data_IF_342791812966
#
_entry.id   IF_342791812966
#
_cell.length_a   1.000
_cell.length_b   1.000
_cell.length_c   1.000
_cell.angle_alpha   90.00
_cell.angle_beta   90.00
_cell.angle_gamma   90.00
#
_symmetry.space_group_name_H-M   'P 1'
#
loop_
_entity.id
_entity.type
_entity.pdbx_description
1 polymer ?
#
# COMPACT_ATOMS: atom_id res chain seq x y z
N UNK A 1 9.41 5.84 2.73
CA UNK A 1 9.52 6.82 1.77
C UNK A 1 9.09 8.02 1.49
N UNK A 2 9.80 8.85 1.09
CA UNK A 2 8.88 10.04 0.99
C UNK A 2 7.63 10.34 0.93
N UNK A 3 7.11 11.31 1.37
CA UNK A 3 5.22 11.60 0.98
C UNK A 3 5.73 12.14 -0.19
N UNK A 4 4.27 11.93 -1.05
CA UNK A 4 4.03 12.58 -2.27
C UNK A 4 4.30 11.87 -3.73
N UNK A 5 5.08 10.81 -3.68
CA UNK A 5 5.66 10.26 -4.82
C UNK A 5 5.07 9.37 -5.22
N UNK A 6 5.34 8.63 -6.42
CA UNK A 6 4.88 7.56 -6.99
C UNK A 6 5.78 6.46 -6.71
N UNK A 7 5.50 5.22 -6.16
CA UNK A 7 6.57 4.17 -6.05
C UNK A 7 6.06 2.93 -6.85
N UNK A 8 7.20 2.32 -6.98
CA UNK A 8 7.28 0.62 -7.39
C UNK A 8 7.72 -0.16 -6.73
N UNK A 9 7.22 -1.22 -6.55
CA UNK A 9 7.94 -2.53 -5.48
C UNK A 9 8.50 -4.06 -6.83
N UNK A 10 9.54 -3.79 -7.31
CA UNK A 10 9.69 -5.51 -7.89
C UNK A 10 10.23 -6.09 -7.14
N UNK A 11 9.77 -7.10 -6.63
CA UNK A 11 10.19 -7.93 -5.56
C UNK A 11 10.15 -9.41 -6.18
N UNK A 12 11.66 -10.45 -5.63
CA UNK A 12 11.23 -11.82 -6.87
C UNK A 12 10.16 -12.64 -5.61
N UNK A 13 9.63 -12.17 -3.98
CA UNK A 13 8.62 -12.73 -3.39
C UNK A 13 7.55 -11.53 -2.84
N UNK A 14 6.38 -12.13 -3.42
CA UNK A 14 5.00 -11.52 -2.95
C UNK A 14 5.36 -11.26 -1.65
N UNK A 15 5.26 -11.78 -0.77
CA UNK A 15 4.84 -11.61 0.80
C UNK A 15 6.13 -10.10 1.17
N UNK A 16 7.38 -10.04 0.34
CA UNK A 16 8.10 -9.08 0.54
C UNK A 16 7.46 -7.58 0.02
N UNK A 17 7.11 -8.06 -1.18
CA UNK A 17 6.02 -6.68 -2.03
C UNK A 17 5.12 -6.23 -0.84
N UNK A 18 4.40 -6.75 -0.33
CA UNK A 18 3.18 -6.93 0.72
C UNK A 18 3.95 -6.43 1.71
N UNK A 19 4.64 -6.29 2.25
CA UNK A 19 5.34 -6.28 3.69
C UNK A 19 5.75 -4.76 3.31
N UNK A 20 6.65 -4.36 2.61
CA UNK A 20 7.27 -3.18 2.01
C UNK A 20 6.12 -2.47 1.74
N UNK A 21 4.97 -2.58 1.15
CA UNK A 21 3.77 -1.77 0.77
C UNK A 21 3.62 -1.52 2.18
N UNK A 22 2.81 -2.21 3.11
CA UNK A 22 2.50 -1.81 4.62
C UNK A 22 3.63 -1.56 5.14
N UNK A 23 4.83 -1.24 5.61
CA UNK A 23 5.38 -0.44 5.94
C UNK A 23 5.16 1.03 5.28
N UNK A 24 5.56 1.19 4.50
CA UNK A 24 5.54 2.54 3.41
C UNK A 24 4.27 2.82 3.82
N UNK A 25 3.14 2.50 3.44
CA UNK A 25 1.85 3.21 4.01
C UNK A 25 1.40 3.14 5.70
N UNK A 26 1.95 2.48 6.42
CA UNK A 26 2.05 2.87 7.80
C UNK A 26 3.09 3.85 8.34
N UNK A 27 4.46 4.06 7.62
CA UNK A 27 5.20 5.55 7.47
C UNK A 27 4.46 6.72 7.07
N UNK A 28 3.08 6.52 6.58
CA UNK A 28 3.02 8.09 6.14
C UNK A 28 1.96 8.75 7.02
N UNK A 29 1.86 9.86 6.95
CA UNK A 29 1.22 11.22 7.73
C UNK A 29 -0.43 10.50 7.86
N UNK A 30 -1.05 10.78 9.15
CA UNK A 30 -2.15 10.51 9.02
C UNK A 30 -3.02 11.01 7.89
N UNK A 31 -2.75 12.35 7.34
CA UNK A 31 -3.43 13.51 6.75
C UNK A 31 -3.33 12.86 5.20
N UNK A 32 -2.06 12.00 4.85
CA UNK A 32 -1.68 12.05 3.69
C UNK A 32 -2.82 10.86 2.62
N UNK A 33 -2.89 11.34 1.77
CA UNK A 33 -4.09 10.44 0.22
C UNK A 33 -2.67 9.42 0.18
N UNK A 34 -3.27 8.35 0.11
CA UNK A 34 -2.38 7.09 -0.60
C UNK A 34 -3.32 5.86 -1.33
N UNK A 35 -3.32 6.04 -2.44
CA UNK A 35 -3.29 5.09 -3.20
C UNK A 35 -2.74 3.66 -3.57
N UNK A 36 -3.03 2.49 -3.09
CA UNK A 36 -2.52 1.30 -3.44
C UNK A 36 -2.86 0.52 -4.51
N UNK A 37 -2.14 0.10 -5.65
CA UNK A 37 -2.49 -0.55 -6.69
C UNK A 37 -1.98 -1.32 -6.83
N UNK A 38 -2.31 -2.94 -7.00
CA UNK A 38 -1.95 -4.46 -7.55
C UNK A 38 -2.61 -5.22 -8.35
N UNK A 39 -1.41 -6.14 -8.93
CA UNK A 39 -1.93 -6.52 -10.18
C UNK A 39 -2.50 -8.18 -9.44
N UNK A 40 -2.76 -8.30 -8.49
CA UNK A 40 -3.31 -9.74 -7.66
C UNK A 40 -4.73 -9.44 -7.00
N UNK A 41 -5.28 -10.70 -7.08
CA UNK A 41 -6.59 -11.22 -6.85
C UNK A 41 -7.47 -10.68 -5.15
N UNK A 42 -7.85 -9.50 -5.23
CA UNK A 42 -8.58 -8.83 -4.06
C UNK A 42 -6.88 -8.24 -3.36
N UNK A 43 -6.67 -6.76 -3.40
CA UNK A 43 -5.58 -6.28 -2.71
C UNK A 43 -6.22 -5.68 -1.79
N UNK A 44 -7.43 -5.84 -0.97
CA UNK A 44 -8.04 -5.05 0.25
C UNK A 44 -7.74 -6.24 1.19
N UNK A 45 -7.45 -7.64 0.15
CA UNK A 45 -7.47 -9.16 1.39
C UNK A 45 -5.79 -9.35 1.47
N UNK A 46 -5.06 -8.25 0.58
CA UNK A 46 -3.23 -8.76 0.63
C UNK A 46 -2.57 -7.67 1.38
N UNK A 47 -3.65 -6.61 1.57
CA UNK A 47 -2.64 -5.43 2.69
C UNK A 47 -3.09 -5.81 3.89
N UNK A 48 -2.38 -6.21 4.92
CA UNK A 48 -2.95 -5.67 6.14
C UNK A 48 -2.15 -4.32 6.93
N UNK A 49 -2.95 -3.85 6.55
CA UNK A 49 -3.23 -2.16 7.26
C UNK A 49 -4.22 -2.17 8.55
N UNK A 50 -3.26 -1.80 9.46
CA UNK A 50 -3.73 -1.35 10.38
C UNK A 50 -4.78 0.13 10.26
N UNK A 51 -6.15 0.46 10.69
CA UNK A 51 -6.72 1.39 10.88
C UNK A 51 -5.91 2.32 12.05
N UNK A 52 -5.31 2.28 12.79
CA UNK A 52 -4.90 2.82 13.78
C UNK A 52 -3.27 3.29 13.40
N UNK A 53 -2.52 2.88 12.49
CA UNK A 53 -1.35 3.52 12.15
C UNK A 53 -1.51 4.22 10.39
N UNK A 54 -0.76 5.26 10.49
CA UNK A 54 -0.16 5.63 8.52
C UNK A 54 -1.58 6.31 8.04
N UNK A 55 -1.89 6.38 7.05
CA UNK A 55 -2.42 7.50 6.44
C UNK A 55 -4.18 6.89 6.53
N UNK A 56 -4.35 6.39 7.36
CA UNK A 56 -6.20 6.02 8.07
C UNK A 56 -6.92 5.56 7.00
N UNK A 57 -7.69 6.91 7.03
CA UNK A 57 -8.93 6.59 6.56
C UNK A 57 -9.20 7.28 4.81
N UNK A 58 -7.49 7.76 4.66
CA UNK A 58 -7.32 8.27 2.98
C UNK A 58 -6.77 7.59 2.63
N UNK A 59 -7.38 6.35 2.28
CA UNK A 59 -6.50 4.97 1.66
C UNK A 59 -7.78 5.07 0.01
N UNK A 60 -7.26 4.95 -0.46
CA UNK A 60 -7.88 4.04 -2.50
C UNK A 60 -7.28 2.80 -2.30
N UNK A 61 -7.62 1.49 -2.72
CA UNK A 61 -7.23 0.60 -2.77
C UNK A 61 -7.64 -0.05 -4.61
N UNK A 62 -6.56 -0.01 -5.51
CA UNK A 62 -7.09 -0.16 -6.69
C UNK A 62 -6.73 -1.67 -7.30
N UNK A 63 -7.32 -2.57 -7.69
CA UNK A 63 -6.75 -3.80 -8.62
C UNK A 63 -6.47 -3.57 -9.96
N UNK A 64 -5.86 -3.26 -9.92
CA UNK A 64 -5.16 -3.38 -11.82
C UNK A 64 -5.09 -4.91 -12.52
N UNK A 65 -6.78 -4.68 -12.82
CA UNK A 65 -6.79 -6.14 -14.49
C UNK A 65 -5.29 -5.73 -15.06
N UNK A 66 -4.98 -7.47 -15.57
CA UNK A 66 -3.85 -7.61 -16.54
C UNK A 66 -5.28 -7.41 -17.90
#
# INVERSE_FOLDING_TARGET
MPAGGVWWFNVDRHEDAISLANQTIASQAETAHVAVISMDSDPAKIFQLDDSQGAGKNKIIFNAKS
#
